data_IF_672191205946
#
_entry.id   IF_672191205946
#
_cell.length_a   1.000
_cell.length_b   1.000
_cell.length_c   1.000
_cell.angle_alpha   90.00
_cell.angle_beta   90.00
_cell.angle_gamma   90.00
#
_symmetry.space_group_name_H-M   'P 1'
#
loop_
_entity.id
_entity.type
_entity.pdbx_description
1 polymer ?
#
# COMPACT_ATOMS: atom_id res chain seq x y z
N UNK A 1 3.40 4.49 -2.89
CA UNK A 1 2.32 4.65 -1.84
C UNK A 1 2.65 6.01 -1.73
N UNK A 2 1.55 6.81 -1.74
CA UNK A 2 1.32 8.53 -1.22
C UNK A 2 -0.09 8.71 -0.76
N UNK A 3 -0.32 9.98 -0.40
CA UNK A 3 -1.60 10.42 0.17
C UNK A 3 -1.99 11.24 -0.80
N UNK A 4 -2.60 11.32 -0.99
CA UNK A 4 -3.85 12.24 -1.46
C UNK A 4 -4.49 13.77 -1.18
N UNK A 5 -4.76 14.91 -1.65
CA UNK A 5 -5.36 16.23 -0.52
C UNK A 5 -6.61 15.98 -0.03
N UNK A 6 -7.41 14.75 0.14
CA UNK A 6 -8.72 14.47 0.86
C UNK A 6 -7.99 13.33 1.48
N UNK A 7 -6.77 13.04 1.76
CA UNK A 7 -6.24 11.86 2.66
C UNK A 7 -6.58 10.43 2.75
N UNK A 8 -6.75 10.55 0.89
CA UNK A 8 -6.49 8.81 1.17
C UNK A 8 -5.52 8.50 0.42
N UNK A 9 -5.36 6.72 1.12
CA UNK A 9 -3.64 6.44 1.16
C UNK A 9 -4.18 5.48 -0.55
N UNK A 10 -2.80 6.12 -1.04
CA UNK A 10 -3.24 5.35 -2.80
C UNK A 10 -1.47 4.35 -2.77
N UNK A 11 -1.84 3.24 -2.43
CA UNK A 11 -0.72 1.91 -2.56
C UNK A 11 -0.48 1.26 -4.39
N UNK A 12 0.16 1.70 -5.32
CA UNK A 12 0.62 1.22 -6.35
C UNK A 12 1.74 -0.09 -5.60
N UNK A 13 1.29 -1.68 -6.29
CA UNK A 13 1.83 -2.53 -6.29
C UNK A 13 1.56 -3.28 -7.31
N UNK A 14 3.49 -3.82 -7.85
CA UNK A 14 3.50 -4.72 -9.14
C UNK A 14 3.29 -6.00 -8.72
N UNK A 15 2.53 -6.51 -7.59
CA UNK A 15 1.59 -7.73 -7.25
C UNK A 15 0.25 -7.47 -7.83
N UNK A 16 -0.25 -8.52 -8.64
CA UNK A 16 -1.31 -8.57 -9.38
C UNK A 16 -2.09 -9.73 -8.51
N UNK A 17 -3.49 -9.51 -8.13
CA UNK A 17 -4.67 -10.48 -7.47
C UNK A 17 -5.05 -11.32 -8.52
N UNK A 18 -5.47 -12.28 -8.78
CA UNK A 18 -6.07 -13.58 -9.08
C UNK A 18 -7.26 -14.21 -8.43
N UNK A 19 -7.47 -13.38 -7.58
CA UNK A 19 -8.61 -14.19 -6.37
C UNK A 19 -8.04 -14.52 -4.72
N UNK A 20 -6.79 -14.20 -4.66
CA UNK A 20 -5.70 -14.15 -3.45
C UNK A 20 -6.56 -13.62 -2.63
N UNK A 21 -6.97 -12.53 -2.83
CA UNK A 21 -7.47 -11.83 -1.58
C UNK A 21 -6.20 -10.20 -1.37
N UNK A 22 -5.26 -10.26 -2.43
CA UNK A 22 -4.51 -9.36 -2.18
C UNK A 22 -4.90 -8.11 -1.73
N UNK A 23 -5.74 -7.61 -2.59
CA UNK A 23 -6.45 -5.92 -1.92
C UNK A 23 -6.29 -6.08 -1.19
N UNK A 24 -7.22 -6.74 -0.37
CA UNK A 24 -7.95 -6.64 1.29
C UNK A 24 -6.72 -6.86 1.82
N UNK A 25 -5.69 -7.56 1.81
CA UNK A 25 -4.62 -7.91 2.71
C UNK A 25 -3.46 -7.00 2.61
N UNK A 26 -3.12 -6.11 1.89
CA UNK A 26 -2.67 -5.24 1.39
C UNK A 26 -3.43 -3.86 2.12
N UNK A 27 -4.59 -3.56 1.69
CA UNK A 27 -5.41 -2.58 2.45
C UNK A 27 -5.53 -3.03 3.66
N UNK A 28 -5.39 -4.12 4.45
CA UNK A 28 -5.70 -4.22 5.95
C UNK A 28 -4.44 -3.35 6.43
N UNK A 29 -3.23 -4.12 6.04
CA UNK A 29 -1.91 -4.16 6.89
C UNK A 29 -1.79 -2.12 6.37
N UNK A 30 -1.93 -1.72 5.50
CA UNK A 30 -1.73 -0.43 5.59
C UNK A 30 -2.88 0.86 6.56
N UNK A 31 -4.13 -0.41 6.76
CA UNK A 31 -5.22 1.01 7.21
C UNK A 31 -4.67 0.60 8.60
N UNK A 32 -4.28 -0.75 9.06
CA UNK A 32 -3.88 -0.98 10.99
C UNK A 32 -3.14 0.32 11.09
N UNK A 33 -1.83 0.15 10.00
CA UNK A 33 -0.67 0.74 10.16
C UNK A 33 -0.87 2.53 11.08
N UNK A 34 -1.47 2.93 9.97
CA UNK A 34 -2.54 4.43 9.87
C UNK A 34 -3.70 4.62 10.75
N UNK A 35 -4.27 3.93 11.33
CA UNK A 35 -5.18 3.89 12.22
C UNK A 35 -6.18 4.20 11.28
N UNK A 36 -6.72 4.00 10.10
CA UNK A 36 -8.03 4.32 9.38
C UNK A 36 -8.66 3.11 9.02
N UNK A 37 -9.98 3.74 8.64
CA UNK A 37 -10.79 2.57 8.33
C UNK A 37 -10.35 2.08 6.79
N UNK A 38 -10.65 0.98 6.39
CA UNK A 38 -10.57 0.32 4.98
C UNK A 38 -11.05 1.15 3.76
N UNK A 39 -12.28 2.04 3.50
CA UNK A 39 -12.42 2.88 2.53
C UNK A 39 -11.19 4.09 2.22
N UNK A 40 -10.81 4.61 3.21
CA UNK A 40 -9.50 5.05 3.22
C UNK A 40 -8.12 4.61 2.25
N UNK A 41 -8.28 3.38 2.13
CA UNK A 41 -7.12 2.65 1.51
C UNK A 41 -7.56 2.55 0.27
N UNK A 42 -6.76 2.39 -1.06
CA UNK A 42 -7.10 2.32 -2.26
C UNK A 42 -5.59 1.19 -2.82
N UNK A 43 -5.80 0.15 -3.39
CA UNK A 43 -4.46 -0.61 -3.93
C UNK A 43 -4.86 -0.68 -5.78
N UNK A 44 -3.72 -0.38 -6.59
CA UNK A 44 -3.75 0.30 -7.62
C UNK A 44 -2.70 -1.68 -8.10
N UNK A 45 -3.17 -2.07 -8.76
CA UNK A 45 -2.70 -3.22 -9.95
C UNK A 45 -2.89 -3.57 -11.04
N UNK A 46 -1.86 -3.80 -11.67
CA UNK A 46 -1.92 -4.04 -12.94
C UNK A 46 -1.68 -2.83 -13.81
N UNK A 47 -1.46 -1.57 -13.38
CA UNK A 47 -1.23 -0.66 -14.03
C UNK A 47 0.36 -0.12 -13.97
N UNK A 48 0.88 -0.78 -15.06
CA UNK A 48 2.29 -0.17 -15.63
C UNK A 48 2.68 1.16 -15.86
N UNK A 49 1.77 2.22 -16.37
CA UNK A 49 1.94 3.60 -16.11
C UNK A 49 2.27 4.02 -14.15
N UNK A 50 1.68 3.36 -13.59
CA UNK A 50 1.55 3.62 -12.34
C UNK A 50 3.09 3.12 -11.26
N UNK A 51 3.33 2.47 -12.15
CA UNK A 51 4.79 1.31 -11.22
C UNK A 51 6.00 1.37 -12.33
N UNK A 52 7.12 1.48 -12.16
CA UNK A 52 8.33 1.43 -12.95
C UNK A 52 8.65 0.61 -12.75
N UNK A 53 8.40 -1.02 -11.57
CA UNK A 53 9.05 -2.43 -11.69
C UNK A 53 7.98 -2.79 -11.02
N UNK A 54 7.40 -4.17 -11.32
CA UNK A 54 6.42 -5.38 -10.87
C UNK A 54 7.24 -6.71 -11.21
N UNK A 55 7.50 -7.32 -9.73
CA UNK A 55 7.95 -8.38 -9.98
C UNK A 55 6.67 -9.62 -10.36
N UNK A 56 5.15 -9.27 -10.05
CA UNK A 56 4.17 -10.27 -10.56
C UNK A 56 3.51 -10.96 -9.54
N UNK A 57 2.88 -11.72 -8.88
CA UNK A 57 2.19 -13.22 -7.99
C UNK A 57 2.71 -14.15 -8.57
N UNK A 58 3.74 -14.76 -7.76
CA UNK A 58 3.86 -15.90 -8.16
C UNK A 58 4.00 -16.77 -6.75
N UNK A 59 4.63 -18.08 -6.43
CA UNK A 59 5.45 -18.60 -5.42
C UNK A 59 5.34 -18.11 -4.11
N UNK A 60 3.94 -17.91 -3.46
CA UNK A 60 3.13 -17.31 -2.85
C UNK A 60 4.21 -16.54 -1.40
N UNK A 61 4.27 -15.50 -1.91
CA UNK A 61 5.35 -14.31 -1.80
C UNK A 61 4.45 -13.02 -1.76
N UNK A 62 3.80 -12.80 -2.09
CA UNK A 62 2.71 -11.93 -2.72
C UNK A 62 2.96 -11.13 -1.19
N UNK A 63 2.16 -11.95 -0.22
CA UNK A 63 1.36 -10.77 1.40
C UNK A 63 3.13 -10.86 1.64
N UNK A 64 4.19 -11.65 2.03
CA UNK A 64 5.24 -11.57 2.84
C UNK A 64 5.81 -10.45 1.94
N UNK A 65 6.53 -10.16 0.54
CA UNK A 65 7.19 -9.17 -0.05
C UNK A 65 6.40 -7.85 -0.31
N UNK A 66 5.42 -7.99 -0.41
CA UNK A 66 4.46 -6.51 -0.52
C UNK A 66 4.52 -5.83 0.37
N UNK A 67 3.53 -7.00 1.53
CA UNK A 67 3.02 -6.64 2.84
C UNK A 67 4.20 -5.91 3.78
N UNK A 68 5.62 -6.68 3.38
CA UNK A 68 6.14 -5.55 4.28
C UNK A 68 7.20 -4.58 3.41
N UNK A 69 6.74 -3.92 2.18
CA UNK A 69 6.92 -3.19 1.40
C UNK A 69 5.70 -2.35 1.98
N UNK A 70 4.84 -2.31 1.72
CA UNK A 70 3.43 -1.78 2.35
C UNK A 70 3.82 -0.84 3.28
N UNK A 71 4.20 -1.56 4.40
CA UNK A 71 4.66 -1.46 6.38
C UNK A 71 5.83 -0.44 6.06
N UNK A 72 6.84 -1.18 5.18
CA UNK A 72 8.14 0.04 5.43
C UNK A 72 7.72 1.15 4.74
N UNK A 73 7.69 1.20 3.73
CA UNK A 73 6.96 2.35 2.86
C UNK A 73 5.27 3.60 4.00
N UNK A 74 4.53 2.60 4.55
CA UNK A 74 3.90 3.23 5.28
C UNK A 74 4.36 4.12 6.59
N UNK A 75 5.51 3.59 7.00
CA UNK A 75 5.90 3.74 8.36
C UNK A 75 7.07 5.06 8.03
N UNK A 76 7.62 5.00 7.36
CA UNK A 76 8.66 6.61 6.06
C UNK A 76 7.55 7.74 6.24
N UNK A 77 6.35 6.88 6.02
CA UNK A 77 5.77 7.96 5.24
C UNK A 77 5.13 9.26 6.44
N UNK A 78 4.25 7.81 7.12
CA UNK A 78 3.39 8.12 8.42
C UNK A 78 4.53 9.26 9.41
N UNK A 79 5.73 8.58 9.39
CA UNK A 79 7.22 9.74 10.35
C UNK A 79 6.78 11.28 9.39
N UNK A 80 7.09 10.71 8.71
CA UNK A 80 6.94 12.74 7.54
C UNK A 80 5.62 13.30 8.15
N UNK A 81 4.87 12.72 7.76
CA UNK A 81 3.38 13.53 7.91
C UNK A 81 3.44 14.20 9.57
N UNK A 82 3.64 12.96 10.72
CA UNK A 82 3.59 13.47 12.07
C UNK A 82 4.51 14.84 12.20
N UNK A 83 6.33 15.07 11.75
CA UNK A 83 6.65 15.90 11.66
C UNK A 83 5.92 17.04 11.16
N UNK A 84 5.45 17.11 10.30
CA UNK A 84 4.90 17.98 9.03
C UNK A 84 3.67 18.40 10.21
N UNK A 85 2.44 17.73 10.66
CA UNK A 85 1.57 18.13 11.60
C UNK A 85 2.22 18.52 13.19
N UNK A 86 3.19 18.48 13.31
CA UNK A 86 3.57 19.10 14.93
C UNK A 86 4.31 20.53 14.77
N UNK A 87 4.36 20.49 13.61
CA UNK A 87 4.83 22.32 13.30
C UNK A 87 3.65 23.12 13.15
#
# INVERSE_FOLDING_TARGET
>A
MRIDPSGQLIIATGATGHGQGHETVFAQIAADLWGVTLDKVSIVEGDTASIAFGCGTFGSRSTVNVGSAIYGASARLKEKVLRLAAH
#
